data_IF_865093950005
#
_entry.id   IF_865093950005
#
_cell.length_a   1.000
_cell.length_b   1.000
_cell.length_c   1.000
_cell.angle_alpha   90.00
_cell.angle_beta   90.00
_cell.angle_gamma   90.00
#
_symmetry.space_group_name_H-M   'P 1'
#
loop_
_entity.id
_entity.type
_entity.pdbx_description
1 polymer ?
#
# COMPACT_ATOMS: atom_id res chain seq x y z
N UNK A 1 -13.18 -10.96 22.04
CA UNK A 1 -12.23 -11.69 21.43
C UNK A 1 -12.51 -11.07 20.11
N UNK A 2 -12.07 -10.39 19.05
CA UNK A 2 -12.16 -9.72 18.34
C UNK A 2 -12.24 -10.75 16.82
N UNK A 3 -13.23 -11.09 16.38
CA UNK A 3 -13.09 -11.77 15.29
C UNK A 3 -12.97 -11.19 14.13
N UNK A 4 -12.86 -11.62 12.66
CA UNK A 4 -12.48 -11.39 11.58
C UNK A 4 -13.75 -10.76 10.99
N UNK A 5 -14.88 -11.09 11.50
CA UNK A 5 -16.68 -10.83 10.84
C UNK A 5 -16.35 -9.20 12.14
N UNK A 6 -16.18 -9.03 13.43
CA UNK A 6 -16.11 -8.28 14.02
C UNK A 6 -15.64 -7.12 13.30
N UNK A 7 -14.36 -7.49 12.91
CA UNK A 7 -13.26 -6.24 12.12
C UNK A 7 -13.74 -5.65 11.10
N UNK A 8 -14.41 -6.50 10.35
CA UNK A 8 -15.11 -6.24 9.00
C UNK A 8 -16.61 -5.26 8.89
N UNK A 9 -17.26 -6.04 10.06
CA UNK A 9 -18.49 -4.84 10.59
C UNK A 9 -18.26 -3.47 11.23
N UNK A 10 -16.66 -3.18 12.01
CA UNK A 10 -16.83 -1.93 12.43
C UNK A 10 -15.73 -1.17 11.21
N UNK A 11 -15.18 -1.67 10.71
CA UNK A 11 -14.57 -1.70 9.01
C UNK A 11 -15.83 -0.40 8.07
N UNK A 12 -16.29 -1.20 7.82
CA UNK A 12 -17.86 -0.89 7.54
C UNK A 12 -17.55 -0.63 5.93
N UNK A 13 -19.22 -0.70 5.06
CA UNK A 13 -18.95 -1.08 3.82
C UNK A 13 -18.43 0.44 2.50
N UNK A 14 -17.59 1.71 3.59
CA UNK A 14 -17.47 2.61 3.11
C UNK A 14 -15.72 1.74 2.75
N UNK A 15 -14.98 0.97 3.21
CA UNK A 15 -14.16 0.45 3.06
C UNK A 15 -13.56 -0.49 2.90
N UNK A 16 -14.35 -1.94 3.20
CA UNK A 16 -14.03 -3.04 2.75
C UNK A 16 -15.08 -3.99 3.36
N UNK A 17 -15.54 -4.95 2.92
CA UNK A 17 -16.90 -5.81 3.24
C UNK A 17 -16.29 -7.12 2.22
N UNK A 18 -16.68 -8.39 2.56
CA UNK A 18 -16.69 -9.90 2.07
C UNK A 18 -18.30 -9.91 1.68
N UNK A 19 -18.59 -9.28 0.27
CA UNK A 19 -19.75 -9.90 -0.37
C UNK A 19 -19.44 -11.27 -1.45
N UNK A 20 -20.47 -12.64 -1.39
CA UNK A 20 -20.62 -13.26 -2.59
C UNK A 20 -19.00 -13.81 -3.11
N UNK A 21 -18.12 -14.03 -1.84
CA UNK A 21 -16.97 -14.83 -1.70
C UNK A 21 -15.90 -13.73 -2.68
N UNK A 22 -16.59 -12.41 -2.92
CA UNK A 22 -15.31 -11.20 -3.39
C UNK A 22 -14.90 -10.43 -2.35
N UNK A 23 -13.79 -9.56 -2.74
CA UNK A 23 -13.25 -8.13 -1.88
C UNK A 23 -14.36 -7.49 -2.22
N UNK A 24 -15.18 -6.22 -1.58
CA UNK A 24 -16.12 -5.37 -2.06
C UNK A 24 -15.85 -4.02 -1.46
N UNK A 25 -15.44 -3.38 -2.69
CA UNK A 25 -14.77 -2.06 -1.76
C UNK A 25 -15.76 -0.89 -2.06
N UNK A 26 -16.35 0.12 -0.53
CA UNK A 26 -16.40 1.49 -0.44
C UNK A 26 -16.01 2.48 -1.12
N UNK A 27 -16.31 3.48 -1.55
CA UNK A 27 -15.19 4.60 -2.14
C UNK A 27 -13.96 4.80 -1.39
N UNK A 28 -13.94 5.16 -0.01
CA UNK A 28 -12.87 4.84 1.10
C UNK A 28 -11.59 4.27 0.55
N UNK A 29 -12.54 3.02 0.85
CA UNK A 29 -11.55 1.41 0.37
C UNK A 29 -10.61 1.31 -0.70
N UNK A 30 -11.69 1.88 -1.80
CA UNK A 30 -10.75 1.90 -3.26
C UNK A 30 -9.67 2.91 -3.10
N UNK A 31 -9.79 3.79 -2.46
CA UNK A 31 -8.54 5.15 -2.61
C UNK A 31 -7.57 4.57 -1.55
N UNK A 32 -7.98 3.66 -0.20
CA UNK A 32 -6.69 2.71 0.16
C UNK A 32 -6.16 1.70 -0.39
N UNK A 33 -6.71 0.91 -1.19
CA UNK A 33 -6.64 0.37 -1.90
C UNK A 33 -5.50 0.42 -3.30
N UNK A 34 -5.95 2.00 -4.06
CA UNK A 34 -5.03 1.95 -5.05
C UNK A 34 -3.89 3.08 -4.23
N UNK A 35 -3.51 3.30 -2.76
CA UNK A 35 -3.03 3.91 -2.58
C UNK A 35 -1.36 2.71 -2.41
N UNK A 36 -1.94 1.83 -1.55
CA UNK A 36 -1.35 0.53 -1.36
C UNK A 36 -0.78 -0.29 -2.51
N UNK A 37 -1.86 -0.14 -3.64
CA UNK A 37 -1.19 -0.24 -5.05
C UNK A 37 0.22 0.81 -5.66
N UNK A 38 -0.63 2.11 -5.35
CA UNK A 38 0.61 3.11 -6.10
C UNK A 38 2.20 2.83 -4.95
N UNK A 39 2.05 2.89 -3.94
CA UNK A 39 3.11 2.32 -2.83
C UNK A 39 3.89 1.12 -2.75
N UNK A 40 3.23 0.23 -3.76
CA UNK A 40 3.87 -1.25 -3.88
C UNK A 40 4.54 -1.18 -5.13
N UNK A 41 3.60 0.00 -6.19
CA UNK A 41 4.40 -0.25 -7.81
C UNK A 41 5.82 0.73 -7.66
N UNK A 42 6.05 2.14 -6.48
CA UNK A 42 6.59 2.89 -6.12
C UNK A 42 8.42 1.97 -5.97
N UNK A 43 7.91 1.20 -4.80
CA UNK A 43 8.91 0.22 -4.46
C UNK A 43 8.97 -1.11 -5.24
N UNK A 44 8.82 -1.79 -5.90
CA UNK A 44 8.63 -3.05 -6.27
C UNK A 44 9.34 -2.56 -8.05
N UNK A 45 9.07 -1.64 -8.82
CA UNK A 45 9.20 -0.93 -10.13
C UNK A 45 9.73 0.42 -10.52
N UNK A 46 9.63 1.55 -9.76
CA UNK A 46 10.49 2.44 -10.09
C UNK A 46 11.69 2.41 -8.74
N UNK A 47 12.03 1.88 -7.72
CA UNK A 47 13.01 2.17 -7.05
C UNK A 47 14.29 0.85 -7.30
N UNK A 48 14.09 0.02 -8.04
CA UNK A 48 14.98 -0.59 -7.57
C UNK A 48 15.58 -0.37 -8.83
N UNK A 49 17.56 -0.99 -8.40
CA UNK A 49 18.68 -0.83 -9.45
C UNK A 49 18.43 -1.12 -10.53
N UNK A 50 17.81 -2.41 -11.00
CA UNK A 50 17.64 -3.06 -12.29
C UNK A 50 16.20 -2.60 -12.95
N UNK A 51 16.59 -3.02 -14.36
CA UNK A 51 14.93 -2.78 -14.93
C UNK A 51 14.13 -3.83 -14.52
N UNK A 52 12.87 -3.04 -14.86
CA UNK A 52 11.42 -3.68 -14.19
C UNK A 52 10.45 -3.69 -15.67
N UNK A 53 10.14 -4.37 -16.35
CA UNK A 53 9.36 -4.24 -16.87
C UNK A 53 7.82 -4.51 -17.18
N UNK A 54 6.83 -3.94 -17.22
CA UNK A 54 5.30 -4.33 -17.43
C UNK A 54 4.99 -5.28 -18.18
N UNK A 55 4.52 -6.26 -18.42
CA UNK A 55 4.11 -7.58 -18.94
C UNK A 55 2.93 -7.64 -18.44
N UNK A 56 2.24 -8.06 -19.61
CA UNK A 56 0.41 -9.09 -19.65
C UNK A 56 1.25 -10.91 -19.50
N UNK A 57 1.36 -10.72 -21.05
CA UNK A 57 2.50 -12.55 -21.22
C UNK A 57 3.70 -12.05 -20.92
N UNK A 58 3.85 -12.88 -20.33
CA UNK A 58 5.92 -13.42 -19.69
C UNK A 58 6.73 -13.67 -21.01
N UNK A 59 5.71 -14.58 -21.77
CA UNK A 59 6.35 -15.31 -22.83
C UNK A 59 6.96 -14.01 -23.75
N UNK A 60 6.33 -13.37 -24.51
CA UNK A 60 5.96 -12.67 -25.02
C UNK A 60 7.15 -11.57 -24.89
N UNK A 61 6.63 -10.86 -23.68
CA UNK A 61 7.63 -9.64 -23.18
C UNK A 61 9.26 -10.19 -23.12
N UNK A 62 9.34 -11.77 -22.92
CA UNK A 62 10.61 -12.01 -22.28
C UNK A 62 11.53 -12.13 -23.94
N UNK A 63 10.71 -12.41 -25.02
CA UNK A 63 11.34 -12.58 -26.55
C UNK A 63 11.14 -11.08 -27.06
N UNK A 64 10.54 -10.24 -26.73
CA UNK A 64 10.61 -8.94 -27.44
C UNK A 64 12.04 -8.28 -26.60
N UNK A 65 11.90 -8.37 -25.55
CA UNK A 65 13.31 -8.04 -24.47
C UNK A 65 14.24 -8.48 -24.98
N UNK A 66 14.19 -9.91 -25.58
CA UNK A 66 15.50 -10.43 -25.99
C UNK A 66 16.21 -9.82 -27.69
N UNK A 67 14.75 -9.40 -28.50
CA UNK A 67 15.32 -9.51 -29.73
C UNK A 67 15.87 -7.86 -29.61
N UNK A 68 15.44 -6.88 -28.68
CA UNK A 68 16.10 -5.96 -28.57
C UNK A 68 17.37 -5.34 -27.49
N UNK A 69 17.77 -6.48 -27.32
CA UNK A 69 19.03 -6.65 -25.95
C UNK A 69 18.51 -6.13 -24.79
N UNK A 70 17.95 -6.11 -24.15
CA UNK A 70 17.08 -5.51 -22.61
C UNK A 70 16.83 -6.38 -21.95
N UNK A 71 17.46 -7.60 -22.00
CA UNK A 71 17.10 -8.77 -20.92
C UNK A 71 18.77 -8.60 -20.35
N UNK A 72 19.53 -7.94 -20.32
CA UNK A 72 20.83 -7.87 -19.36
C UNK A 72 20.55 -7.83 -17.77
N UNK A 73 20.54 -9.47 -17.02
CA UNK A 73 20.75 -9.65 -15.79
C UNK A 73 21.15 -8.25 -14.71
N UNK A 74 20.62 -8.60 -13.61
CA UNK A 74 19.03 -9.00 -12.91
C UNK A 74 18.63 -7.93 -13.94
N UNK A 75 17.36 -8.54 -13.97
CA UNK A 75 15.71 -7.47 -14.22
C UNK A 75 14.61 -8.21 -14.43
N UNK A 76 13.34 -7.71 -13.90
CA UNK A 76 12.40 -8.21 -13.63
C UNK A 76 11.01 -7.32 -14.49
N UNK A 77 10.06 -8.66 -14.43
CA UNK A 77 8.28 -8.28 -14.65
C UNK A 77 7.84 -8.06 -14.12
N UNK A 78 7.17 -6.96 -14.34
CA UNK A 78 5.94 -7.07 -13.42
C UNK A 78 4.17 -6.78 -14.07
N UNK A 79 3.46 -7.82 -13.54
CA UNK A 79 1.96 -8.08 -13.83
C UNK A 79 1.14 -7.69 -12.31
N UNK A 80 -0.14 -6.61 -12.89
CA UNK A 80 -0.93 -6.24 -11.95
C UNK A 80 -2.45 -7.05 -12.44
N UNK A 81 -2.96 -7.67 -11.43
CA UNK A 81 -4.42 -8.92 -12.10
C UNK A 81 -5.17 -9.63 -11.28
N UNK A 82 -5.57 -10.74 -10.99
CA UNK A 82 -6.54 -11.25 -10.32
C UNK A 82 -6.11 -12.20 -10.17
N UNK A 83 -5.98 -12.88 -8.98
CA UNK A 83 -5.52 -14.40 -8.79
C UNK A 83 -6.79 -15.33 -7.97
N UNK A 84 -6.85 -16.42 -8.70
CA UNK A 84 -7.57 -17.88 -7.67
C UNK A 84 -7.19 -18.23 -6.70
N UNK A 85 -6.40 -17.63 -6.02
CA UNK A 85 -5.58 -18.97 -5.26
C UNK A 85 -6.40 -19.10 -3.89
N UNK A 86 -6.36 -19.94 -3.20
CA UNK A 86 -7.07 -20.27 -1.94
C UNK A 86 -6.58 -19.84 -0.87
N UNK A 87 -5.73 -18.66 -0.86
CA UNK A 87 -5.31 -18.27 0.32
C UNK A 87 -6.13 -17.34 1.38
N UNK A 88 -6.20 -17.82 2.35
CA UNK A 88 -6.55 -17.73 3.75
C UNK A 88 -7.58 -18.60 3.59
N UNK A 89 -8.11 -19.22 2.94
CA UNK A 89 -9.50 -19.53 3.14
C UNK A 89 -10.19 -20.42 4.28
N UNK A 90 -9.35 -21.10 4.75
CA UNK A 90 -9.36 -21.09 6.83
C UNK A 90 -10.10 -20.42 7.67
N UNK A 91 -9.84 -18.91 7.30
CA UNK A 91 -9.90 -18.11 7.64
C UNK A 91 -11.61 -17.61 7.63
N UNK A 92 -12.37 -17.75 6.42
CA UNK A 92 -13.47 -17.61 6.34
C UNK A 92 -14.49 -18.68 6.32
N UNK A 93 -15.49 -18.36 8.00
CA UNK A 93 -16.71 -19.36 8.33
C UNK A 93 -17.45 -19.46 7.14
N UNK A 94 -17.76 -18.16 5.85
CA UNK A 94 -18.73 -18.76 5.33
C UNK A 94 -18.03 -18.30 3.61
N UNK A 95 -17.40 -19.50 2.81
CA UNK A 95 -17.40 -19.63 1.38
C UNK A 95 -16.11 -19.03 1.56
N UNK A 96 -15.25 -19.67 0.04
CA UNK A 96 -14.09 -19.35 -0.49
C UNK A 96 -13.87 -18.05 -1.41
N UNK A 97 -12.94 -17.30 -0.84
CA UNK A 97 -12.73 -16.14 -1.72
C UNK A 97 -12.26 -16.53 -3.16
N UNK A 98 -13.13 -16.65 -4.04
CA UNK A 98 -12.89 -16.97 -5.45
C UNK A 98 -11.42 -16.04 -6.35
N UNK A 99 -11.79 -15.00 -6.00
CA UNK A 99 -10.32 -13.92 -6.36
C UNK A 99 -10.06 -13.37 -5.81
N UNK A 100 -8.82 -12.69 -6.04
CA UNK A 100 -8.54 -11.75 -5.14
C UNK A 100 -7.54 -10.72 -6.10
N UNK A 101 -7.16 -9.02 -5.37
CA UNK A 101 -6.19 -8.71 -6.61
C UNK A 101 -4.71 -8.84 -6.08
N UNK A 102 -3.96 -8.62 -6.87
CA UNK A 102 -2.33 -9.40 -6.34
C UNK A 102 -1.29 -8.15 -7.70
N UNK A 103 -0.24 -8.23 -6.69
CA UNK A 103 0.47 -7.15 -8.09
C UNK A 103 1.43 -8.71 -7.60
N UNK A 104 2.80 -8.82 -8.72
CA UNK A 104 3.19 -10.15 -9.30
C UNK A 104 4.15 -9.24 -10.07
N UNK A 105 5.45 -10.21 -9.02
CA UNK A 105 6.82 -9.02 -9.86
C UNK A 105 8.05 -10.58 -10.12
N UNK A 106 8.51 -11.10 -10.83
CA UNK A 106 9.37 -11.98 -11.57
C UNK A 106 10.64 -11.34 -11.58
N UNK A 107 11.66 -11.65 -10.46
CA UNK A 107 13.15 -11.23 -10.75
C UNK A 107 13.84 -12.17 -11.68
N UNK A 108 14.70 -11.87 -12.50
CA UNK A 108 15.70 -12.80 -13.26
C UNK A 108 17.12 -12.51 -12.91
N UNK A 109 17.81 -13.47 -12.71
CA UNK A 109 19.27 -13.44 -12.09
C UNK A 109 20.13 -14.38 -12.55
N UNK A 110 21.59 -14.20 -12.26
CA UNK A 110 22.52 -15.42 -12.45
C UNK A 110 21.92 -16.24 -11.28
N UNK A 111 22.04 -17.68 -11.29
CA UNK A 111 22.34 -18.94 -10.56
C UNK A 111 23.07 -18.21 -8.71
N UNK A 112 24.42 -18.04 -8.99
CA UNK A 112 25.50 -17.58 -8.59
C UNK A 112 25.14 -16.53 -7.23
N UNK A 113 23.64 -15.38 -7.51
CA UNK A 113 23.29 -14.56 -7.00
C UNK A 113 22.00 -14.52 -6.42
N UNK A 114 20.95 -15.57 -6.47
CA UNK A 114 19.66 -16.08 -6.49
C UNK A 114 19.34 -16.35 -4.64
N UNK A 115 20.74 -16.94 -4.27
CA UNK A 115 20.20 -17.27 -2.87
C UNK A 115 19.97 -15.98 -1.96
N UNK A 116 21.35 -15.02 -2.38
CA UNK A 116 21.37 -14.14 -1.71
C UNK A 116 20.08 -12.53 -2.08
N UNK A 117 19.81 -12.72 -3.18
CA UNK A 117 18.66 -12.08 -3.74
C UNK A 117 17.49 -12.68 -3.07
N UNK A 118 17.14 -13.80 -2.96
CA UNK A 118 16.18 -14.24 -2.39
C UNK A 118 15.97 -13.75 -0.88
N UNK A 119 16.97 -13.98 -0.09
CA UNK A 119 16.67 -13.39 1.24
C UNK A 119 16.86 -12.23 1.73
N UNK A 120 17.28 -11.54 0.29
CA UNK A 120 17.07 -9.85 0.09
C UNK A 120 16.27 -9.55 0.25
N UNK A 121 15.15 -9.98 -1.23
CA UNK A 121 13.74 -9.99 -1.26
C UNK A 121 12.81 -10.58 0.02
N UNK A 122 13.27 -11.61 0.79
CA UNK A 122 12.10 -11.92 2.11
C UNK A 122 12.43 -10.60 2.97
N UNK A 123 13.74 -9.98 3.32
CA UNK A 123 13.92 -9.21 4.36
C UNK A 123 12.99 -7.92 3.99
N UNK A 124 13.45 -7.65 2.51
CA UNK A 124 12.68 -6.27 1.88
C UNK A 124 11.53 -6.28 1.93
N UNK A 125 10.48 -7.02 1.21
CA UNK A 125 9.13 -7.44 1.25
C UNK A 125 8.50 -6.96 2.89
N UNK A 126 9.18 -8.10 3.95
CA UNK A 126 8.71 -8.18 5.07
C UNK A 126 8.70 -7.14 5.65
N UNK A 127 10.22 -6.19 5.66
CA UNK A 127 10.19 -4.56 6.10
C UNK A 127 9.25 -3.68 5.24
N UNK A 128 8.50 -3.66 4.54
CA UNK A 128 7.91 -3.00 3.79
C UNK A 128 6.45 -3.03 4.14
N UNK A 129 6.19 -4.12 4.08
CA UNK A 129 4.54 -4.52 5.05
C UNK A 129 4.69 -3.80 6.79
N UNK A 130 5.45 -3.79 7.17
CA UNK A 130 5.79 -3.56 8.64
C UNK A 130 5.96 -2.18 8.77
N UNK A 131 6.16 -1.31 7.59
CA UNK A 131 6.53 0.23 7.37
C UNK A 131 5.21 0.64 7.28
N UNK A 132 3.66 0.22 6.84
CA UNK A 132 2.67 0.29 6.47
C UNK A 132 1.67 0.07 7.50
N UNK A 133 2.47 -0.80 8.59
CA UNK A 133 1.21 -1.15 9.97
C UNK A 133 1.89 -0.11 11.07
N UNK A 134 0.81 -0.14 11.70
CA UNK A 134 0.88 0.27 13.18
C UNK A 134 1.29 -0.87 14.43
N UNK A 135 1.54 -1.97 13.77
CA UNK A 135 2.15 -2.93 14.81
C UNK A 135 3.07 -3.79 14.16
N UNK A 136 4.02 -3.74 13.53
CA UNK A 136 5.21 -3.73 13.28
C UNK A 136 5.37 -5.07 13.16
N UNK A 137 5.36 -5.55 14.30
CA UNK A 137 5.76 -6.68 15.11
C UNK A 137 5.24 -7.88 14.35
N UNK A 138 3.58 -8.09 13.71
CA UNK A 138 2.64 -8.71 13.53
C UNK A 138 2.46 -9.42 11.75
N UNK A 139 3.86 -9.00 11.37
CA UNK A 139 4.46 -9.14 9.60
C UNK A 139 5.47 -9.67 10.11
N UNK A 140 5.04 -11.23 9.72
CA UNK A 140 6.86 -11.88 10.10
C UNK A 140 6.94 -12.98 8.13
N UNK A 141 7.79 -13.49 8.52
CA UNK A 141 8.16 -14.61 7.64
C UNK A 141 7.53 -15.98 7.93
N UNK A 142 7.10 -16.83 7.45
CA UNK A 142 6.23 -18.11 7.97
C UNK A 142 7.21 -19.04 7.79
N UNK A 143 7.24 -19.63 8.28
CA UNK A 143 8.29 -21.29 8.00
C UNK A 143 8.32 -21.26 6.64
N UNK A 144 9.49 -22.21 6.30
CA UNK A 144 9.75 -22.07 4.78
C UNK A 144 9.12 -23.20 4.40
N UNK A 145 8.51 -23.50 3.58
CA UNK A 145 7.78 -24.64 2.92
C UNK A 145 8.57 -24.71 1.60
N UNK A 146 8.74 -26.51 1.87
CA UNK A 146 9.09 -26.78 0.01
C UNK A 146 8.23 -26.90 -0.33
N UNK A 147 7.80 -26.26 -1.63
CA UNK A 147 6.44 -26.94 -2.28
C UNK A 147 6.75 -27.29 -3.90
N UNK A 148 6.39 -28.69 -3.88
CA UNK A 148 7.12 -29.23 -5.68
C UNK A 148 8.00 -28.89 -5.54
N UNK A 149 8.94 -29.27 -4.51
CA UNK A 149 10.90 -29.00 -5.14
C UNK A 149 10.77 -27.06 -4.90
N UNK A 150 10.06 -26.19 -4.95
CA UNK A 150 10.42 -25.25 -4.63
C UNK A 150 10.40 -24.53 -3.56
N UNK A 151 11.51 -23.33 -3.35
CA UNK A 151 11.59 -22.97 -1.80
C UNK A 151 10.64 -21.64 -1.84
N UNK A 152 9.56 -22.04 -0.95
CA UNK A 152 8.44 -21.24 -1.03
C UNK A 152 8.50 -20.42 0.62
N UNK A 153 8.28 -19.06 0.66
CA UNK A 153 8.48 -18.75 1.69
C UNK A 153 6.74 -17.38 2.08
N UNK A 154 6.05 -17.42 2.85
CA UNK A 154 4.98 -16.64 2.98
C UNK A 154 5.40 -15.83 4.23
N UNK A 155 4.68 -14.40 3.78
CA UNK A 155 4.55 -13.16 4.57
C UNK A 155 3.01 -13.13 5.02
N UNK A 156 2.95 -13.06 6.65
CA UNK A 156 1.75 -13.18 7.29
C UNK A 156 1.93 -11.87 8.15
N UNK A 157 0.70 -11.61 8.35
CA UNK A 157 0.00 -10.52 8.93
C UNK A 157 -1.06 -11.83 10.49
N UNK A 158 -0.14 -11.69 11.55
CA UNK A 158 -0.54 -12.38 12.80
C UNK A 158 -1.72 -11.40 13.50
N UNK A 159 -2.61 -12.68 13.94
CA UNK A 159 -4.03 -11.79 14.30
C UNK A 159 -4.52 -12.86 15.64
N UNK A 160 -5.08 -12.76 16.44
CA UNK A 160 -5.42 -13.79 17.30
C UNK A 160 -6.08 -14.79 17.49
N UNK A 161 -7.52 -14.25 15.89
CA UNK A 161 -8.34 -15.02 15.27
C UNK A 161 -7.20 -15.95 14.16
N UNK A 162 -6.04 -16.02 13.52
CA UNK A 162 -5.79 -16.66 12.71
C UNK A 162 -4.68 -15.69 12.10
N UNK A 163 -3.67 -16.42 10.74
CA UNK A 163 -2.97 -15.70 10.20
C UNK A 163 -3.49 -15.45 9.16
N UNK A 164 -3.44 -14.04 8.52
CA UNK A 164 -3.41 -13.76 7.31
C UNK A 164 -2.15 -13.61 6.50
N UNK A 165 -2.13 -14.23 5.54
CA UNK A 165 -1.34 -14.60 4.01
C UNK A 165 -1.50 -13.02 3.56
N UNK A 166 -0.68 -12.66 3.60
CA UNK A 166 0.05 -11.35 2.81
C UNK A 166 0.81 -11.51 1.14
N UNK A 167 1.66 -11.81 1.19
CA UNK A 167 2.67 -12.00 0.30
C UNK A 167 3.09 -13.52 -0.47
N UNK A 168 3.55 -14.04 -1.11
CA UNK A 168 4.48 -15.39 -1.25
C UNK A 168 5.12 -14.72 -1.96
N UNK A 169 6.87 -15.23 -1.45
CA UNK A 169 8.04 -15.31 -2.39
C UNK A 169 8.60 -16.43 -2.76
N UNK A 170 8.63 -16.74 -4.02
CA UNK A 170 9.15 -18.00 -4.78
C UNK A 170 10.41 -18.34 -5.43
N UNK A 171 11.47 -19.07 -5.64
CA UNK A 171 12.55 -19.10 -6.17
C UNK A 171 12.40 -20.29 -7.15
N UNK A 172 12.93 -19.87 -8.23
CA UNK A 172 12.29 -21.18 -9.21
C UNK A 172 14.13 -21.21 -9.72
N UNK A 173 14.69 -22.36 -9.52
CA UNK A 173 15.99 -22.52 -10.19
C UNK A 173 15.61 -23.08 -11.37
N UNK A 174 16.69 -22.84 -12.24
CA UNK A 174 17.05 -23.24 -13.65
C UNK A 174 15.92 -23.14 -14.82
N UNK A 175 15.08 -21.79 -15.17
CA UNK A 175 14.14 -21.52 -15.98
C UNK A 175 14.65 -22.12 -17.09
N UNK A 176 15.20 -22.87 -17.94
CA UNK A 176 15.16 -22.69 -19.02
C UNK A 176 14.17 -23.19 -20.01
N UNK A 177 13.30 -23.92 -19.26
CA UNK A 177 11.95 -23.51 -20.58
C UNK A 177 11.49 -22.47 -20.41
N UNK A 178 11.16 -21.06 -19.57
CA UNK A 178 10.88 -19.95 -19.67
C UNK A 178 11.67 -19.17 -20.08
N UNK A 179 12.88 -19.54 -20.01
CA UNK A 179 14.24 -18.39 -20.77
C UNK A 179 15.19 -19.52 -21.47
N UNK A 180 14.81 -19.97 -22.63
CA UNK A 180 15.91 -20.44 -23.29
C UNK A 180 16.87 -19.72 -24.16
N UNK A 181 18.26 -19.90 -23.74
CA UNK A 181 19.29 -19.56 -24.23
C UNK A 181 19.48 -19.73 -25.41
N UNK A 182 20.13 -18.91 -26.19
CA UNK A 182 20.21 -19.40 -28.07
C UNK A 182 21.90 -19.41 -27.95
N UNK A 183 22.16 -20.93 -28.29
CA UNK A 183 23.01 -22.18 -27.90
C UNK A 183 23.97 -21.59 -29.19
N UNK A 184 24.47 -20.66 -29.13
CA UNK A 184 25.88 -20.29 -30.24
C UNK A 184 27.16 -19.98 -29.14
N UNK A 185 27.05 -19.96 -28.05
CA UNK A 185 28.26 -20.29 -26.79
C UNK A 185 28.29 -21.04 -26.22
N UNK A 186 28.93 -22.24 -26.60
CA UNK A 186 28.77 -23.36 -26.05
C UNK A 186 30.29 -23.70 -24.70
N UNK A 187 29.88 -22.24 -24.32
CA UNK A 187 31.46 -22.21 -22.98
C UNK A 187 30.82 -21.65 -21.56
N UNK A 188 29.58 -20.84 -22.08
CA UNK A 188 28.73 -20.41 -20.95
C UNK A 188 27.66 -20.60 -20.84
N UNK A 189 26.80 -21.67 -20.62
CA UNK A 189 25.28 -21.58 -20.02
C UNK A 189 25.25 -21.05 -19.35
N UNK A 190 24.66 -19.73 -19.11
CA UNK A 190 24.64 -19.03 -18.02
C UNK A 190 23.01 -19.32 -17.50
N UNK A 191 23.20 -19.95 -16.00
CA UNK A 191 21.74 -20.84 -15.40
C UNK A 191 21.46 -19.47 -14.70
N UNK A 192 20.26 -19.15 -15.52
CA UNK A 192 18.75 -18.12 -15.01
C UNK A 192 18.03 -18.86 -14.07
N UNK A 193 17.85 -17.89 -12.96
CA UNK A 193 17.04 -18.55 -11.83
C UNK A 193 15.78 -17.47 -11.86
N UNK A 194 14.79 -17.40 -11.21
CA UNK A 194 13.69 -16.76 -11.07
C UNK A 194 13.51 -16.77 -9.71
N UNK A 195 13.08 -15.31 -9.23
CA UNK A 195 12.47 -15.03 -7.71
C UNK A 195 11.31 -14.52 -8.38
N UNK A 196 10.11 -14.87 -7.84
CA UNK A 196 8.97 -14.36 -8.07
C UNK A 196 8.41 -14.01 -6.46
N UNK A 197 7.74 -12.81 -6.48
CA UNK A 197 6.83 -12.47 -5.46
C UNK A 197 5.47 -11.89 -5.91
N UNK A 198 4.92 -12.18 -5.05
CA UNK A 198 3.63 -12.04 -5.34
C UNK A 198 2.97 -11.88 -3.84
N UNK A 199 2.30 -10.11 -4.10
CA UNK A 199 1.60 -9.63 -2.90
C UNK A 199 -0.09 -9.30 -2.95
N UNK A 200 -0.60 -10.12 -1.95
CA UNK A 200 -2.09 -9.67 -2.29
C UNK A 200 -2.22 -8.38 -2.12
N UNK A 201 -3.37 -7.33 -2.94
CA UNK A 201 -3.30 -6.04 -2.33
C UNK A 201 -4.90 -5.96 -1.64
N UNK A 202 -5.62 -7.11 -1.60
CA UNK A 202 -6.91 -7.30 -1.43
C UNK A 202 -6.67 -7.96 0.61
N UNK A 203 -5.97 -8.79 0.36
CA UNK A 203 -5.70 -9.84 1.83
C UNK A 203 -4.80 -8.51 2.27
N UNK A 204 -3.56 -7.94 2.01
CA UNK A 204 -3.47 -6.56 1.84
C UNK A 204 -4.17 -5.53 3.04
N UNK A 205 -4.87 -5.19 2.05
CA UNK A 205 -5.86 -3.93 2.90
C UNK A 205 -6.23 -4.20 4.10
N UNK A 206 -7.07 -5.96 4.39
CA UNK A 206 -7.91 -6.25 5.42
C UNK A 206 -6.91 -6.65 6.03
N UNK A 207 -5.66 -7.05 5.99
CA UNK A 207 -4.55 -7.02 6.99
C UNK A 207 -4.80 -6.10 7.82
N UNK A 208 -4.05 -4.69 7.07
CA UNK A 208 -4.02 -3.61 7.77
C UNK A 208 -4.68 -2.82 8.14
N UNK A 209 -6.09 -3.19 7.88
CA UNK A 209 -6.89 -2.69 8.68
C UNK A 209 -7.24 -3.54 9.93
N UNK A 210 -7.13 -5.01 9.77
CA UNK A 210 -7.16 -5.20 11.26
C UNK A 210 -6.22 -4.98 12.04
N UNK A 211 -5.08 -4.46 11.90
CA UNK A 211 -4.12 -3.85 12.22
C UNK A 211 -4.40 -2.30 12.94
N UNK A 212 -5.30 -1.69 12.33
CA UNK A 212 -5.91 -0.70 12.73
C UNK A 212 -6.87 -0.35 13.48
N UNK A 213 -7.26 -1.74 13.59
CA UNK A 213 -9.23 -1.80 14.38
C UNK A 213 -8.71 -2.09 15.85
N UNK A 214 -7.44 -3.47 15.65
CA UNK A 214 -7.14 -3.92 16.77
C UNK A 214 -6.33 -3.83 18.46
N UNK A 215 -6.83 -1.94 18.22
CA UNK A 215 -6.42 -0.95 19.36
C UNK A 215 -7.65 -1.33 20.23
N UNK A 216 -7.19 -1.89 21.39
CA UNK A 216 -8.65 -2.82 22.57
C UNK A 216 -8.92 -1.18 23.40
N UNK A 217 -7.83 -0.05 23.36
CA UNK A 217 -7.86 1.24 24.44
C UNK A 217 -8.19 2.39 23.20
N UNK A 218 -8.22 2.48 22.05
CA UNK A 218 -8.40 3.83 21.49
C UNK A 218 -9.66 3.68 20.84
N UNK A 219 -10.95 4.27 21.13
CA UNK A 219 -11.92 4.30 20.05
C UNK A 219 -11.87 4.52 18.32
N UNK A 220 -10.78 5.02 18.30
CA UNK A 220 -10.18 5.76 17.03
C UNK A 220 -9.64 4.99 15.95
N UNK A 221 -9.72 4.73 14.75
CA UNK A 221 -9.02 3.86 14.25
C UNK A 221 -7.64 4.67 13.13
N UNK A 222 -6.88 3.75 12.99
CA UNK A 222 -5.31 4.50 12.55
C UNK A 222 -4.76 3.95 11.73
N UNK A 223 -5.00 4.32 10.12
CA UNK A 223 -3.96 3.82 9.06
C UNK A 223 -2.62 4.65 8.94
N UNK A 224 -1.65 4.05 8.20
CA UNK A 224 -0.51 4.53 7.95
C UNK A 224 -0.70 6.05 7.03
N UNK A 225 -0.24 7.27 7.18
CA UNK A 225 -0.85 8.07 6.27
C UNK A 225 -1.09 8.19 4.76
N UNK A 226 0.44 7.39 4.50
CA UNK A 226 0.56 6.97 2.59
C UNK A 226 -0.63 5.98 2.28
N UNK A 227 -1.51 5.55 3.37
CA UNK A 227 -2.28 4.81 2.62
C UNK A 227 -3.72 5.46 2.80
N UNK A 228 -4.03 6.19 3.90
CA UNK A 228 -5.15 7.25 3.96
C UNK A 228 -6.10 7.75 2.49
N UNK A 229 -7.04 7.77 2.67
CA UNK A 229 -7.86 7.39 1.45
C UNK A 229 -7.78 9.11 0.42
N UNK A 230 -7.44 10.37 1.50
CA UNK A 230 -7.43 11.59 2.14
C UNK A 230 -6.05 11.85 3.13
N UNK A 231 -5.47 12.80 2.62
CA UNK A 231 -4.36 13.08 3.60
C UNK A 231 -4.86 14.06 4.09
N UNK A 232 -5.70 15.23 3.91
CA UNK A 232 -5.91 16.43 4.75
C UNK A 232 -7.09 16.72 4.48
N UNK A 233 -7.58 17.58 5.37
CA UNK A 233 -8.69 18.61 5.47
C UNK A 233 -8.68 19.98 6.22
N UNK A 234 -9.75 20.74 6.08
CA UNK A 234 -9.38 21.90 6.85
C UNK A 234 -11.10 22.26 8.24
N UNK A 235 -10.64 22.79 8.68
CA UNK A 235 -11.26 22.98 9.88
C UNK A 235 -11.47 24.88 10.00
N UNK A 236 -12.19 25.98 9.91
CA UNK A 236 -12.74 26.92 9.80
C UNK A 236 -12.81 27.29 11.54
N UNK A 237 -11.85 27.81 12.16
CA UNK A 237 -11.86 27.89 13.55
C UNK A 237 -13.42 28.93 13.91
N UNK A 238 -14.52 28.84 14.30
CA UNK A 238 -15.41 29.93 14.87
C UNK A 238 -14.98 30.63 15.87
N UNK A 239 -15.37 31.96 15.55
CA UNK A 239 -15.07 32.80 16.62
C UNK A 239 -16.36 33.86 16.73
N UNK A 240 -16.50 33.84 18.06
CA UNK A 240 -17.98 34.61 18.45
C UNK A 240 -18.40 36.13 17.50
N UNK A 241 -17.45 36.56 17.11
CA UNK A 241 -17.21 38.18 16.41
C UNK A 241 -16.76 38.00 14.85
N UNK A 242 -17.66 36.66 14.25
CA UNK A 242 -17.38 36.25 12.13
C UNK A 242 -18.71 37.07 12.05
N UNK A 243 -18.10 38.28 11.22
CA UNK A 243 -19.37 38.83 9.89
C UNK A 243 -19.27 37.66 8.94
N UNK A 244 -20.42 37.80 8.17
CA UNK A 244 -20.55 36.76 6.77
C UNK A 244 -19.36 37.31 5.71
N UNK A 245 -18.62 38.16 5.88
CA UNK A 245 -17.85 38.70 4.97
C UNK A 245 -16.20 38.17 5.26
N UNK A 246 -16.01 37.72 6.98
CA UNK A 246 -15.26 37.15 7.18
C UNK A 246 -15.30 35.43 6.85
N UNK A 247 -16.32 35.04 7.00
CA UNK A 247 -16.86 33.87 6.96
C UNK A 247 -15.91 32.97 5.32
N UNK A 248 -16.87 34.48 4.34
CA UNK A 248 -16.79 34.17 3.02
C UNK A 248 -15.18 34.28 2.74
N UNK A 249 -14.26 35.06 3.00
CA UNK A 249 -13.13 35.22 2.78
C UNK A 249 -12.10 33.88 3.36
N UNK A 250 -12.72 33.00 4.63
CA UNK A 250 -12.00 32.26 5.04
C UNK A 250 -12.52 31.45 4.16
N UNK A 251 -13.71 30.68 3.92
CA UNK A 251 -14.13 29.78 2.58
C UNK A 251 -13.00 30.37 1.63
N UNK A 252 -12.44 31.53 0.97
CA UNK A 252 -12.03 31.30 0.13
C UNK A 252 -10.63 31.01 0.05
N UNK A 253 -10.42 31.55 1.42
CA UNK A 253 -8.67 30.88 1.56
C UNK A 253 -8.73 29.28 1.50
N UNK A 254 -9.23 28.62 2.36
CA UNK A 254 -9.58 26.59 2.58
C UNK A 254 -9.38 26.78 1.12
N UNK A 255 -10.22 27.17 -0.32
CA UNK A 255 -10.47 26.63 -1.60
C UNK A 255 -8.92 26.78 -1.94
N UNK A 256 -8.51 28.14 -1.96
CA UNK A 256 -7.15 28.22 -1.88
C UNK A 256 -6.05 27.46 -1.70
N UNK A 257 -5.89 26.94 -0.60
CA UNK A 257 -5.56 26.01 0.24
C UNK A 257 -5.66 24.87 0.01
N UNK A 258 -6.72 24.32 -0.57
CA UNK A 258 -6.88 23.10 -0.87
C UNK A 258 -6.00 22.63 -2.80
N UNK A 259 -6.49 24.26 -3.11
CA UNK A 259 -6.17 24.13 -4.61
C UNK A 259 -4.31 24.11 -4.90
N UNK A 260 -3.69 25.17 -3.90
CA UNK A 260 -2.66 24.46 -3.66
C UNK A 260 -1.94 23.13 -3.66
N UNK A 261 -2.59 21.97 -2.44
CA UNK A 261 -2.42 20.83 -2.45
C UNK A 261 -2.54 20.08 -3.18
N UNK A 262 -3.99 20.28 -4.36
CA UNK A 262 -4.84 19.08 -4.83
C UNK A 262 -3.51 19.30 -6.42
N UNK A 263 -2.74 21.05 -6.57
CA UNK A 263 -2.01 20.91 -7.71
C UNK A 263 -0.21 19.55 -7.27
N UNK A 264 -0.52 19.64 -6.38
CA UNK A 264 0.90 18.39 -6.15
C UNK A 264 0.59 17.32 -5.73
N UNK A 265 -0.69 16.80 -6.55
CA UNK A 265 -0.97 15.56 -6.30
C UNK A 265 -1.21 15.07 -4.43
N UNK A 266 -1.77 15.82 -3.50
CA UNK A 266 -1.79 15.29 -2.56
C UNK A 266 -4.02 15.48 -2.35
N UNK A 267 -4.33 14.27 -1.56
CA UNK A 267 -5.54 13.92 -1.89
C UNK A 267 -5.91 14.60 -0.60
N UNK A 268 -7.28 15.65 -1.00
CA UNK A 268 -7.74 16.19 0.36
C UNK A 268 -9.51 16.08 0.30
N UNK A 269 -10.43 16.36 1.19
CA UNK A 269 -11.33 16.33 1.20
C UNK A 269 -11.72 17.57 2.36
N UNK A 270 -12.71 18.37 1.73
CA UNK A 270 -13.69 19.48 2.17
C UNK A 270 -14.73 18.98 3.08
N UNK A 271 -14.45 19.32 4.40
CA UNK A 271 -15.41 18.86 5.49
C UNK A 271 -15.17 19.43 6.92
N UNK A 272 -16.03 20.16 7.67
CA UNK A 272 -15.67 20.47 8.88
C UNK A 272 -16.91 19.29 9.52
N UNK A 273 -17.07 18.52 9.22
CA UNK A 273 -17.44 17.44 10.37
C UNK A 273 -16.91 16.79 10.70
N UNK A 274 -16.47 16.30 12.35
CA UNK A 274 -15.45 15.61 13.25
C UNK A 274 -15.75 14.10 12.31
N UNK A 275 -17.23 13.48 12.69
CA UNK A 275 -17.68 12.14 12.36
C UNK A 275 -17.09 11.64 10.78
N UNK A 276 -17.01 12.81 9.47
CA UNK A 276 -16.43 12.68 8.02
C UNK A 276 -15.15 12.35 8.15
N UNK A 277 -13.89 12.98 8.99
CA UNK A 277 -13.11 13.28 9.49
C UNK A 277 -12.47 12.17 9.91
N UNK A 278 -13.01 11.62 11.13
CA UNK A 278 -12.87 9.96 11.71
C UNK A 278 -13.45 9.04 10.63
N UNK A 279 -14.76 8.66 10.13
CA UNK A 279 -14.78 7.73 9.03
C UNK A 279 -13.61 7.70 8.25
N UNK A 280 -12.87 8.79 7.17
CA UNK A 280 -12.44 9.00 6.31
C UNK A 280 -10.97 8.73 6.82
N UNK A 281 -10.49 8.11 7.84
CA UNK A 281 -9.27 8.33 8.28
C UNK A 281 -8.30 8.96 8.25
N UNK A 282 -8.92 10.32 7.91
CA UNK A 282 -7.99 11.39 7.59
C UNK A 282 -6.71 11.43 8.62
N UNK A 283 -5.68 11.83 7.95
CA UNK A 283 -4.16 11.89 9.48
C UNK A 283 -4.16 13.37 9.97
N UNK A 284 -4.47 14.43 8.80
CA UNK A 284 -3.96 15.96 9.28
C UNK A 284 -5.39 16.22 9.07
N UNK A 285 -5.61 17.60 9.85
CA UNK A 285 -6.60 18.62 9.94
C UNK A 285 -5.77 19.59 10.04
N UNK A 286 -6.14 21.00 8.88
CA UNK A 286 -5.48 22.23 9.00
C UNK A 286 -6.32 23.54 9.55
N UNK A 287 -6.20 23.61 10.70
CA UNK A 287 -7.28 24.72 11.80
C UNK A 287 -6.59 26.25 11.14
N UNK A 288 -7.54 27.39 10.43
CA UNK A 288 -7.83 28.53 9.52
C UNK A 288 -8.55 29.21 10.42
N UNK A 289 -8.26 30.40 10.70
CA UNK A 289 -9.12 31.84 11.47
C UNK A 289 -8.59 33.25 10.41
N UNK A 290 -9.01 34.06 11.03
CA UNK A 290 -8.58 35.48 10.44
C UNK A 290 -7.28 35.77 11.14
N UNK A 291 -6.43 35.49 11.91
CA UNK A 291 -5.16 35.29 12.06
C UNK A 291 -4.52 34.71 10.85
N UNK A 292 -4.89 33.38 10.95
CA UNK A 292 -4.09 32.79 9.25
C UNK A 292 -4.20 33.57 8.03
N UNK A 293 -5.18 34.42 7.78
CA UNK A 293 -5.88 35.28 6.71
C UNK A 293 -4.22 36.87 6.93
N UNK A 294 -4.35 37.50 8.10
CA UNK A 294 -3.50 38.49 7.78
C UNK A 294 -2.30 37.77 8.52
N UNK A 295 -1.67 36.90 8.53
CA UNK A 295 0.23 36.21 8.83
C UNK A 295 0.36 35.18 7.39
N UNK A 296 -0.33 34.64 7.34
CA UNK A 296 -0.20 33.32 6.23
C UNK A 296 0.37 31.93 7.12
N UNK A 297 -0.13 31.86 8.43
CA UNK A 297 0.48 30.81 9.33
C UNK A 297 -1.15 30.26 9.67
N UNK A 298 -1.32 28.53 9.49
CA UNK A 298 -2.07 27.74 9.51
C UNK A 298 -1.57 26.76 11.13
N UNK A 299 -2.59 25.97 11.19
CA UNK A 299 -1.90 25.12 12.20
C UNK A 299 -2.54 23.47 11.89
N UNK A 300 -1.20 22.82 11.57
CA UNK A 300 -1.70 21.61 11.37
C UNK A 300 -1.73 20.58 12.33
N UNK A 301 -2.70 19.70 12.86
CA UNK A 301 -2.82 18.58 13.95
C UNK A 301 -2.96 17.46 13.33
N UNK A 302 -1.67 16.81 13.52
CA UNK A 302 -1.39 15.24 13.64
C UNK A 302 -2.86 14.73 14.51
N UNK A 303 -3.59 13.77 14.05
CA UNK A 303 -4.48 12.88 14.61
C UNK A 303 -3.81 11.72 15.50
N UNK A 304 -2.82 11.00 15.02
CA UNK A 304 -2.18 10.16 15.95
C UNK A 304 -1.65 10.89 17.06
N UNK A 305 -1.25 11.78 17.13
CA UNK A 305 -0.14 12.34 17.88
C UNK A 305 -0.63 13.50 18.71
N UNK A 306 -1.93 14.02 18.24
CA UNK A 306 -2.72 14.71 18.55
C UNK A 306 -2.08 16.45 18.81
N UNK A 307 -0.96 16.35 17.96
CA UNK A 307 0.48 17.29 17.95
C UNK A 307 -0.14 18.64 17.10
N UNK A 308 -0.68 19.92 17.54
CA UNK A 308 -1.00 21.07 16.58
C UNK A 308 0.45 21.60 16.09
N UNK A 309 0.84 21.87 14.90
CA UNK A 309 2.09 22.66 14.91
C UNK A 309 1.86 23.69 14.27
N UNK A 310 2.20 25.07 13.95
CA UNK A 310 2.00 26.12 13.05
C UNK A 310 3.14 26.21 11.84
N UNK A 311 2.49 26.26 10.77
CA UNK A 311 2.57 26.48 9.85
C UNK A 311 2.55 27.26 8.79
N UNK A 312 3.63 28.01 8.04
CA UNK A 312 2.96 28.87 7.18
C UNK A 312 3.01 28.24 5.44
N UNK A 313 1.93 29.12 4.89
CA UNK A 313 1.28 28.34 4.41
C UNK A 313 2.30 28.24 2.94
N UNK A 314 3.28 28.77 2.72
CA UNK A 314 4.21 28.36 1.48
C UNK A 314 4.48 27.29 1.92
N UNK A 315 5.21 26.76 3.13
CA UNK A 315 5.88 25.50 3.44
C UNK A 315 4.43 24.18 3.64
N UNK A 316 3.13 24.59 3.23
CA UNK A 316 2.17 23.88 3.73
C UNK A 316 2.29 22.18 2.80
N UNK A 317 2.64 22.42 1.56
CA UNK A 317 2.75 21.62 0.99
C UNK A 317 3.60 20.85 1.29
N UNK A 318 5.46 21.13 1.09
CA UNK A 318 6.34 20.51 1.55
C UNK A 318 6.29 19.75 2.65
N UNK A 319 5.85 20.68 4.03
CA UNK A 319 5.33 20.04 5.27
C UNK A 319 4.22 18.45 5.68
N UNK A 320 3.57 18.78 4.83
CA UNK A 320 2.41 17.38 4.43
C UNK A 320 3.18 16.22 3.71
N UNK A 321 3.71 16.67 2.60
CA UNK A 321 4.09 15.71 1.80
C UNK A 321 5.37 15.18 2.49
N UNK A 322 6.49 15.91 3.03
CA UNK A 322 7.23 14.66 3.96
C UNK A 322 6.79 13.84 5.07
N UNK A 323 5.31 13.81 5.65
CA UNK A 323 4.71 13.29 6.66
C UNK A 323 3.58 12.24 5.46
N UNK A 324 3.63 12.73 4.79
CA UNK A 324 2.28 11.49 3.62
C UNK A 324 3.17 10.84 3.00
N UNK A 325 4.51 10.96 2.24
CA UNK A 325 4.86 10.59 1.40
C UNK A 325 5.62 8.81 1.62
#
# INVERSE_FOLDING_TARGET
TMSLEAVLKTVGSHFLNLSERMFMYGPQGKLVLRNLEEHWFSHCVTMPHYNVFPCDTIADTLQQLRSNSMDMLPFALVTLGTSKSVWNESLLSVGKVLSHRIAKINVFVDASDSKDLLHKKQRERKVWWRKLAQHPSRFVLAEAKKTRNLDVTEIEAQFPFGNIIVETIIHYPGIRKLYPQTENNKDNVMDVHMIEHIASMDWGCLALFCDSHMLDKSTRAYIHPKLCPYKITFHIGEQENETDSDIEDLNRFVLYLNNMLRMRGISTILTNTEQIVEMCLIPYVVSVDKTSLKNGVVHVKNRSTTLSEAVHITDLVKYISLRSS
#
